data_IF_164840244702
#
_entry.id   IF_164840244702
#
_cell.length_a   1.000
_cell.length_b   1.000
_cell.length_c   1.000
_cell.angle_alpha   90.00
_cell.angle_beta   90.00
_cell.angle_gamma   90.00
#
_symmetry.space_group_name_H-M   'P 1'
#
loop_
_entity.id
_entity.type
_entity.pdbx_description
1 polymer ?
#
# COMPACT_ATOMS: atom_id res chain seq x y z
N UNK A 1 3.03 -0.49 23.81
CA UNK A 1 1.55 -0.55 23.33
C UNK A 1 1.14 -0.70 22.53
N UNK A 2 0.54 -2.02 21.55
CA UNK A 2 0.12 -1.40 20.41
C UNK A 2 -1.07 -0.39 19.94
N UNK A 3 -1.19 0.21 18.85
CA UNK A 3 -2.36 1.32 18.69
C UNK A 3 -3.84 0.88 17.59
N UNK A 4 -3.49 -0.48 17.64
CA UNK A 4 -4.56 -1.01 16.85
C UNK A 4 -6.11 -0.66 17.77
N UNK A 5 -7.20 -0.51 16.72
CA UNK A 5 -8.46 -0.37 16.95
C UNK A 5 -9.07 -1.90 16.94
N UNK A 6 -10.24 -2.11 17.28
CA UNK A 6 -10.81 -3.51 17.27
C UNK A 6 -10.98 -3.83 15.33
N UNK A 7 -11.08 -2.98 15.04
CA UNK A 7 -11.28 -2.77 13.60
C UNK A 7 -10.13 -3.23 12.83
N UNK A 8 -8.73 -2.83 13.36
CA UNK A 8 -7.53 -2.91 12.60
C UNK A 8 -6.99 -4.21 12.91
N UNK A 9 -7.26 -5.10 14.02
CA UNK A 9 -7.09 -6.40 14.49
C UNK A 9 -7.42 -7.46 13.75
N UNK A 10 -8.85 -7.06 12.71
CA UNK A 10 -9.47 -7.96 12.15
C UNK A 10 -9.33 -7.61 10.06
N UNK A 11 -8.02 -6.63 10.07
CA UNK A 11 -8.35 -6.07 8.32
C UNK A 11 -7.44 -7.51 7.67
N UNK A 12 -8.15 -7.91 6.73
CA UNK A 12 -7.42 -8.78 5.38
C UNK A 12 -6.44 -8.02 4.70
N UNK A 13 -5.00 -8.08 5.15
CA UNK A 13 -4.08 -8.06 4.50
C UNK A 13 -4.03 -7.71 3.45
N UNK A 14 -4.30 -8.79 2.54
CA UNK A 14 -4.52 -9.15 1.20
C UNK A 14 -5.42 -8.44 0.30
N UNK A 15 -6.66 -8.10 1.29
CA UNK A 15 -7.72 -7.24 0.40
C UNK A 15 -8.37 -6.17 1.50
N UNK A 16 -7.53 -5.38 1.69
CA UNK A 16 -7.43 -4.42 3.00
C UNK A 16 -8.90 -3.11 2.02
N UNK A 17 -9.96 -3.10 2.90
CA UNK A 17 -10.70 -2.36 2.27
C UNK A 17 -10.98 -2.12 0.73
N UNK A 18 -12.30 -3.14 0.59
CA UNK A 18 -12.60 -3.78 -0.45
C UNK A 18 -13.65 -2.35 -1.35
N UNK A 19 -14.35 -1.63 -0.14
CA UNK A 19 -15.22 -1.00 -0.24
C UNK A 19 -15.23 -0.08 -2.02
N UNK A 20 -16.29 -0.10 -2.62
CA UNK A 20 -16.56 0.77 -3.77
C UNK A 20 -16.77 2.73 -3.18
N UNK A 21 -15.41 3.02 -3.92
CA UNK A 21 -15.45 4.49 -3.11
C UNK A 21 -16.47 5.54 -3.49
N UNK A 22 -17.55 5.37 -4.74
CA UNK A 22 -19.13 5.59 -5.05
C UNK A 22 -20.06 4.34 -5.08
N UNK A 23 -21.19 4.28 -3.64
CA UNK A 23 -21.79 2.78 -3.22
C UNK A 23 -23.19 2.94 -4.34
N UNK A 24 -23.60 4.22 -4.61
CA UNK A 24 -24.98 4.78 -5.92
C UNK A 24 -24.42 4.64 -6.85
N UNK A 25 -22.67 5.04 -7.55
CA UNK A 25 -22.53 5.14 -9.22
C UNK A 25 -21.43 3.78 -9.41
N UNK A 26 -21.79 2.42 -8.75
CA UNK A 26 -20.98 1.41 -9.21
C UNK A 26 -20.86 1.29 -10.96
N UNK A 27 -19.99 0.57 -11.29
CA UNK A 27 -19.35 0.24 -12.55
C UNK A 27 -18.65 -0.77 -12.71
N UNK A 28 -19.36 -1.74 -13.34
CA UNK A 28 -18.42 -3.08 -13.65
C UNK A 28 -17.14 -2.94 -14.02
N UNK A 29 -16.61 -1.94 -14.66
CA UNK A 29 -14.99 -1.81 -15.07
C UNK A 29 -14.11 -1.27 -13.86
N UNK A 30 -14.41 -1.41 -12.38
CA UNK A 30 -13.75 -1.28 -11.59
C UNK A 30 -13.02 -2.19 -10.90
N UNK A 31 -11.62 -2.27 -11.11
CA UNK A 31 -10.96 -3.21 -10.17
C UNK A 31 -10.08 -2.24 -9.00
N UNK A 32 -10.36 -3.00 -7.50
CA UNK A 32 -9.30 -2.42 -6.90
C UNK A 32 -7.80 -3.11 -6.54
N UNK A 33 -7.14 -1.56 -6.19
CA UNK A 33 -5.48 -2.09 -6.63
C UNK A 33 -5.19 -2.46 -4.91
N UNK A 34 -5.91 -2.41 -4.25
CA UNK A 34 -5.46 -2.22 -2.68
C UNK A 34 -4.60 -3.45 -1.97
N UNK A 35 -3.79 -4.07 -1.12
CA UNK A 35 -3.18 -4.87 -0.92
C UNK A 35 -1.95 -5.26 -0.42
N UNK A 36 -1.01 -5.76 -0.98
CA UNK A 36 0.49 -5.74 -0.92
C UNK A 36 0.70 -5.55 -2.42
N UNK A 37 1.53 -4.56 -2.40
CA UNK A 37 2.35 -3.70 -3.03
C UNK A 37 3.71 -3.76 -2.86
N UNK A 38 4.86 -2.85 -3.78
CA UNK A 38 6.31 -2.85 -2.94
C UNK A 38 6.67 -1.66 -3.14
N UNK A 39 7.64 -1.25 -2.23
CA UNK A 39 7.82 -0.03 -1.77
C UNK A 39 9.65 0.26 -2.35
N UNK A 40 9.90 1.15 -2.05
CA UNK A 40 11.82 1.79 -1.72
C UNK A 40 11.83 3.17 -1.80
N UNK A 41 12.76 3.25 -0.59
CA UNK A 41 13.17 4.79 -0.52
C UNK A 41 14.32 4.82 -0.85
N UNK A 42 14.61 6.05 -1.74
CA UNK A 42 16.29 6.32 -2.47
C UNK A 42 16.95 7.99 -1.79
N UNK A 43 17.54 8.35 -2.91
CA UNK A 43 17.68 9.73 -2.95
C UNK A 43 16.53 10.56 -3.74
N UNK A 44 16.40 11.64 -3.52
CA UNK A 44 15.33 12.63 -4.28
C UNK A 44 15.53 12.36 -5.82
N UNK A 45 16.40 12.35 -6.05
CA UNK A 45 17.30 12.49 -7.70
C UNK A 45 17.43 10.92 -8.14
N UNK A 46 17.64 10.07 -7.09
CA UNK A 46 17.74 8.88 -7.63
C UNK A 46 16.28 7.94 -7.94
N UNK A 47 16.29 6.90 -9.06
CA UNK A 47 15.67 6.32 -9.22
C UNK A 47 15.71 4.89 -8.11
N UNK A 48 14.65 4.24 -8.49
CA UNK A 48 14.47 2.78 -7.58
C UNK A 48 15.13 1.56 -8.56
N UNK A 49 16.13 1.00 -7.65
CA UNK A 49 17.36 -0.23 -7.91
C UNK A 49 16.64 -1.43 -7.55
N UNK A 50 16.44 -2.27 -8.90
CA UNK A 50 16.12 -3.33 -9.03
C UNK A 50 16.72 -4.67 -7.88
N UNK A 51 15.67 -5.72 -7.14
CA UNK A 51 15.98 -6.12 -6.07
C UNK A 51 16.13 -5.63 -4.82
N UNK A 52 15.88 -4.32 -4.68
CA UNK A 52 15.92 -3.25 -3.79
C UNK A 52 14.29 -3.49 -2.85
N UNK A 53 13.29 -4.19 -3.54
CA UNK A 53 11.76 -3.52 -3.21
C UNK A 53 11.77 -4.97 -2.00
N UNK A 54 11.05 -3.78 -1.08
CA UNK A 54 10.36 -4.53 0.19
C UNK A 54 8.93 -4.56 0.07
N UNK A 55 8.18 -5.01 0.86
CA UNK A 55 6.60 -4.86 0.98
C UNK A 55 5.46 -4.07 1.70
N UNK A 56 4.86 -3.79 1.25
CA UNK A 56 4.15 -2.90 2.12
C UNK A 56 2.34 -3.09 1.98
N UNK A 57 1.57 -3.23 2.35
CA UNK A 57 0.04 -3.20 2.56
C UNK A 57 -0.50 -1.68 2.41
N UNK A 58 -1.37 -1.35 0.83
CA UNK A 58 -2.03 -0.39 0.85
C UNK A 58 -3.01 -0.65 0.97
N UNK A 59 -3.64 0.52 1.83
CA UNK A 59 -3.73 1.72 1.88
C UNK A 59 -3.08 2.64 3.24
N UNK A 60 -2.59 1.59 4.08
CA UNK A 60 -1.99 1.89 5.08
C UNK A 60 -0.65 2.92 4.87
N UNK A 61 -0.28 4.32 5.76
CA UNK A 61 0.76 4.63 5.49
C UNK A 61 2.24 3.15 5.96
N UNK A 62 3.29 4.43 5.74
CA UNK A 62 4.84 3.49 5.56
C UNK A 62 4.80 3.96 7.02
N UNK A 63 5.09 2.98 7.82
CA UNK A 63 5.64 3.36 9.52
C UNK A 63 4.83 2.73 10.43
N UNK A 64 3.43 2.93 10.26
CA UNK A 64 1.96 1.82 10.52
C UNK A 64 2.35 0.83 10.79
N UNK A 65 1.70 0.33 12.07
CA UNK A 65 1.63 -1.07 11.87
C UNK A 65 0.85 -2.11 10.97
N UNK A 66 -0.03 -1.89 10.91
CA UNK A 66 -0.86 -2.64 9.34
C UNK A 66 -0.45 -2.37 7.49
N UNK A 67 0.97 -1.16 7.78
CA UNK A 67 1.23 -1.61 6.29
C UNK A 67 2.05 -2.37 6.32
N UNK A 68 2.79 -3.46 7.90
CA UNK A 68 4.08 -3.62 7.53
C UNK A 68 5.36 -3.71 7.12
N UNK A 69 5.31 -2.20 6.87
CA UNK A 69 6.69 -1.32 6.45
C UNK A 69 7.27 -0.77 7.47
N UNK A 70 7.87 -0.93 8.76
CA UNK A 70 8.06 -0.65 9.66
C UNK A 70 9.40 0.59 9.60
N UNK A 71 9.54 1.03 8.12
CA UNK A 71 10.13 2.25 8.09
C UNK A 71 9.23 3.93 8.60
N UNK A 72 10.25 4.50 8.50
CA UNK A 72 9.60 6.18 8.25
C UNK A 72 10.42 6.74 6.91
N UNK A 73 10.09 7.42 6.55
CA UNK A 73 10.30 8.53 5.27
C UNK A 73 11.32 9.19 5.57
N UNK A 74 12.69 9.05 5.68
CA UNK A 74 13.16 10.61 6.04
C UNK A 74 13.24 11.71 5.09
N UNK A 75 13.25 12.55 5.90
CA UNK A 75 13.42 13.71 5.63
C UNK A 75 14.28 14.50 4.14
N UNK A 76 14.00 14.64 3.17
CA UNK A 76 14.40 14.76 1.62
C UNK A 76 14.55 13.43 0.71
N UNK A 77 13.69 12.54 0.91
CA UNK A 77 13.98 11.12 0.50
C UNK A 77 12.83 11.09 -0.75
N UNK A 78 13.15 10.06 -1.29
CA UNK A 78 11.78 9.94 -2.37
C UNK A 78 11.39 8.61 -1.81
N UNK A 79 10.12 8.28 -2.01
CA UNK A 79 9.21 7.02 -1.48
C UNK A 79 8.78 6.44 -2.84
N UNK A 80 9.12 5.22 -3.80
CA UNK A 80 8.40 4.42 -4.39
C UNK A 80 7.27 3.40 -4.00
N UNK A 81 6.60 3.39 -4.95
CA UNK A 81 5.66 2.77 -4.48
C UNK A 81 5.45 1.75 -5.97
N UNK A 82 5.49 -0.23 -6.11
CA UNK A 82 5.15 -0.51 -7.26
C UNK A 82 4.40 -1.68 -7.06
N UNK A 83 3.77 -1.81 -8.20
CA UNK A 83 2.63 -2.98 -8.39
C UNK A 83 2.19 -3.63 -9.40
N UNK A 84 2.35 -5.13 -9.58
CA UNK A 84 2.18 -5.62 -10.97
C UNK A 84 0.87 -6.02 -10.64
N UNK A 85 0.12 -6.10 -11.62
CA UNK A 85 -1.38 -6.32 -11.33
C UNK A 85 -1.67 -6.70 -13.22
N UNK A 86 -2.54 -8.22 -13.89
CA UNK A 86 -3.38 -8.21 -14.85
C UNK A 86 -4.42 -7.51 -14.66
N UNK A 87 -5.12 -7.07 -16.56
CA UNK A 87 -6.37 -6.29 -16.08
C UNK A 87 -6.60 -7.30 -17.04
N UNK A 88 -8.18 -7.67 -17.11
CA UNK A 88 -8.71 -7.95 -18.24
C UNK A 88 -9.37 -7.37 -18.59
N UNK A 89 -9.90 -6.66 -19.94
CA UNK A 89 -10.92 -5.63 -20.48
C UNK A 89 -12.00 -6.39 -19.88
#
# INVERSE_FOLDING_TARGET
RNMLTKWGKIVNEKCPWQEYPRMLMQRDSYYNLNGVWEYQITERKQNPVAGQWKKIIVPFALGCELSQAEQQLPKGKALWYRKQFSYKP
#
